data_IF_473107814148
#
_entry.id   IF_473107814148
#
_cell.length_a   1.000
_cell.length_b   1.000
_cell.length_c   1.000
_cell.angle_alpha   90.00
_cell.angle_beta   90.00
_cell.angle_gamma   90.00
#
_symmetry.space_group_name_H-M   'P 1'
#
loop_
_entity.id
_entity.type
_entity.pdbx_description
1 polymer ?
#
# COMPACT_ATOMS: atom_id res chain seq x y z
N UNK A 1 -31.42 3.15 0.05
CA UNK A 1 -31.06 1.90 -0.11
C UNK A 1 -30.73 1.60 -1.74
N UNK A 2 -30.43 3.12 -2.61
CA UNK A 2 -29.90 2.42 -3.92
C UNK A 2 -28.90 2.59 -3.82
N UNK A 3 -27.72 2.83 -2.57
CA UNK A 3 -26.15 2.86 -2.86
C UNK A 3 -25.32 1.79 -2.42
N UNK A 4 -26.59 0.96 -1.75
CA UNK A 4 -25.93 -0.96 -0.85
C UNK A 4 -25.42 -1.52 -2.11
N UNK A 5 -26.70 -1.62 -3.14
CA UNK A 5 -26.53 -2.68 -4.61
C UNK A 5 -25.55 -2.14 -5.20
N UNK A 6 -25.28 -0.74 -5.24
CA UNK A 6 -24.13 -0.30 -5.97
C UNK A 6 -22.15 -0.65 -5.63
N UNK A 7 -22.57 -0.75 -4.29
CA UNK A 7 -21.08 -1.56 -3.52
C UNK A 7 -21.16 -3.13 -3.63
N UNK A 8 -22.57 -3.75 -3.15
CA UNK A 8 -22.22 -5.16 -3.08
C UNK A 8 -22.12 -5.81 -4.64
N UNK A 9 -22.20 -5.84 -5.60
CA UNK A 9 -22.12 -6.24 -6.55
C UNK A 9 -20.71 -6.24 -7.19
N UNK A 10 -20.12 -4.93 -6.89
CA UNK A 10 -17.93 -4.75 -7.15
C UNK A 10 -17.82 -5.71 -6.18
N UNK A 11 -18.29 -5.20 -4.78
CA UNK A 11 -17.63 -6.10 -4.41
C UNK A 11 -17.59 -8.14 -4.28
N UNK A 12 -18.98 -8.66 -4.60
CA UNK A 12 -19.06 -9.56 -4.97
C UNK A 12 -17.62 -10.18 -6.16
N UNK A 13 -17.90 -9.18 -7.33
CA UNK A 13 -17.08 -9.19 -8.38
C UNK A 13 -15.54 -9.86 -8.09
N UNK A 14 -14.86 -8.41 -6.91
CA UNK A 14 -13.90 -8.28 -7.08
C UNK A 14 -13.22 -10.02 -6.37
N UNK A 15 -13.96 -9.82 -5.09
CA UNK A 15 -13.54 -11.45 -4.32
C UNK A 15 -13.36 -12.20 -5.45
N UNK A 16 -14.90 -13.01 -6.19
CA UNK A 16 -14.84 -14.15 -7.75
C UNK A 16 -13.25 -14.07 -8.30
N UNK A 17 -13.15 -12.50 -9.01
CA UNK A 17 -11.57 -12.21 -9.59
C UNK A 17 -10.34 -12.80 -8.47
N UNK A 18 -10.45 -12.70 -7.62
CA UNK A 18 -9.18 -12.70 -6.61
C UNK A 18 -9.44 -14.46 -6.43
N UNK A 19 -10.42 -15.21 -6.26
CA UNK A 19 -10.24 -16.56 -6.06
C UNK A 19 -9.79 -17.18 -7.33
N UNK A 20 -10.64 -16.45 -8.57
CA UNK A 20 -9.97 -17.40 -9.90
C UNK A 20 -8.61 -17.09 -10.12
N UNK A 21 -8.13 -15.56 -9.75
CA UNK A 21 -6.65 -15.28 -9.90
C UNK A 21 -5.69 -16.53 -8.86
N UNK A 22 -6.33 -16.34 -7.79
CA UNK A 22 -5.08 -17.35 -6.69
C UNK A 22 -5.74 -19.33 -7.28
N UNK A 23 -6.52 -19.03 -7.40
CA UNK A 23 -6.59 -20.52 -8.01
C UNK A 23 -6.11 -20.72 -9.42
N UNK A 24 -5.51 -20.02 -10.54
CA UNK A 24 -4.70 -20.02 -11.65
C UNK A 24 -3.41 -19.38 -11.34
N UNK A 25 -3.27 -18.84 -10.15
CA UNK A 25 -1.28 -18.22 -9.69
C UNK A 25 -0.68 -19.56 -8.91
N UNK A 26 0.25 -19.60 -9.45
CA UNK A 26 1.15 -20.48 -8.74
C UNK A 26 1.48 -20.04 -7.16
N UNK A 27 2.32 -21.00 -6.31
CA UNK A 27 2.71 -20.15 -5.57
C UNK A 27 4.07 -19.94 -5.09
N UNK A 28 4.81 -18.85 -4.43
CA UNK A 28 6.38 -18.65 -4.32
C UNK A 28 6.83 -20.27 -3.99
N UNK A 29 8.11 -20.67 -4.33
CA UNK A 29 8.85 -21.86 -3.09
C UNK A 29 9.81 -21.27 -2.35
N UNK A 30 9.51 -20.35 -1.18
CA UNK A 30 10.34 -19.97 -0.56
C UNK A 30 11.51 -20.48 0.18
N UNK A 31 12.14 -22.14 -0.43
CA UNK A 31 12.72 -22.68 -0.06
C UNK A 31 13.60 -22.88 -0.53
N UNK A 32 13.24 -22.50 -1.90
CA UNK A 32 14.51 -22.41 -3.27
C UNK A 32 14.76 -21.07 -3.78
N UNK A 33 13.86 -19.95 -3.42
CA UNK A 33 14.37 -18.66 -3.65
C UNK A 33 14.94 -17.68 -2.84
N UNK A 34 15.59 -16.84 -2.94
CA UNK A 34 15.76 -16.06 -1.85
C UNK A 34 15.79 -14.68 -2.58
N UNK A 35 14.86 -13.89 -2.28
CA UNK A 35 14.42 -12.49 -2.66
C UNK A 35 13.73 -11.98 -1.81
N UNK A 36 13.62 -10.36 -1.61
CA UNK A 36 13.23 -9.36 -0.56
C UNK A 36 12.29 -10.14 0.48
N UNK A 37 11.41 -10.66 0.08
CA UNK A 37 10.62 -11.31 0.93
C UNK A 37 10.94 -12.11 2.57
N UNK A 38 12.37 -12.45 2.03
CA UNK A 38 13.34 -12.98 3.68
C UNK A 38 13.11 -12.28 4.80
N UNK A 39 13.53 -10.87 4.34
CA UNK A 39 13.30 -9.90 4.85
C UNK A 39 12.00 -9.50 5.74
N UNK A 40 11.25 -9.68 4.77
CA UNK A 40 9.55 -9.38 5.41
C UNK A 40 9.66 -10.81 6.44
N UNK A 41 9.58 -11.89 6.07
CA UNK A 41 9.67 -13.11 7.16
C UNK A 41 10.02 -12.84 8.52
N UNK A 42 11.34 -12.69 8.13
CA UNK A 42 12.18 -12.45 9.47
C UNK A 42 11.59 -11.10 10.09
N UNK A 43 11.45 -10.00 9.50
CA UNK A 43 10.60 -8.93 10.30
C UNK A 43 8.98 -9.33 11.00
N UNK A 44 8.58 -10.25 10.32
CA UNK A 44 7.53 -10.65 10.68
C UNK A 44 7.27 -11.87 12.02
N UNK A 45 8.23 -12.52 11.86
CA UNK A 45 8.48 -13.32 13.16
C UNK A 45 9.22 -13.05 14.43
N UNK A 46 9.88 -11.79 14.43
CA UNK A 46 10.82 -11.86 15.09
C UNK A 46 10.43 -10.10 15.40
N UNK A 47 10.18 -9.00 15.15
CA UNK A 47 9.96 -8.04 14.59
C UNK A 47 10.65 -6.75 14.61
N UNK A 48 11.27 -6.15 15.22
CA UNK A 48 12.49 -4.98 15.20
C UNK A 48 13.29 -5.75 15.93
N UNK A 49 13.68 -7.15 16.57
CA UNK A 49 14.53 -7.81 16.84
C UNK A 49 15.30 -8.45 15.57
N UNK A 50 14.54 -8.86 14.90
CA UNK A 50 15.36 -9.55 13.39
C UNK A 50 16.84 -9.60 13.03
N UNK A 51 17.53 -10.59 12.82
CA UNK A 51 18.93 -10.70 13.02
C UNK A 51 19.07 -9.91 11.63
N UNK A 52 18.36 -10.46 10.49
CA UNK A 52 18.46 -9.90 8.89
C UNK A 52 17.89 -8.94 8.68
N UNK A 53 17.92 -7.46 9.57
CA UNK A 53 17.21 -6.11 8.98
C UNK A 53 18.15 -5.60 7.66
N UNK A 54 16.91 -5.55 7.27
CA UNK A 54 18.01 -4.70 5.96
C UNK A 54 17.23 -3.30 5.72
N UNK A 55 17.64 -2.93 4.87
CA UNK A 55 17.23 -0.94 4.15
C UNK A 55 17.53 -1.67 3.21
N UNK A 56 16.21 -1.23 1.69
CA UNK A 56 15.27 -0.61 2.76
C UNK A 56 13.78 -1.14 3.32
N UNK A 57 13.98 -2.29 3.18
CA UNK A 57 13.00 -3.75 3.52
C UNK A 57 12.25 -3.06 5.20
N UNK A 58 12.72 -2.58 5.75
CA UNK A 58 13.26 -2.45 7.09
C UNK A 58 12.34 -1.02 7.50
N UNK A 59 12.17 0.01 6.13
CA UNK A 59 11.17 0.75 6.46
C UNK A 59 9.81 0.72 6.49
N UNK A 60 9.52 -0.31 5.71
CA UNK A 60 8.20 -0.96 4.81
C UNK A 60 7.36 -1.81 6.03
N UNK A 61 7.59 -1.52 7.34
CA UNK A 61 7.07 -2.16 8.97
C UNK A 61 5.94 -2.35 8.45
N UNK A 62 4.72 -1.60 8.45
CA UNK A 62 3.04 -1.74 8.76
C UNK A 62 3.04 -3.09 8.16
N UNK A 63 2.89 -3.30 7.20
CA UNK A 63 2.21 -5.04 7.12
C UNK A 63 3.61 -6.11 7.85
N UNK A 64 4.54 -6.06 8.11
CA UNK A 64 5.14 -7.06 9.04
C UNK A 64 4.44 -7.08 10.16
N UNK A 65 5.06 -6.01 11.06
CA UNK A 65 4.17 -5.62 12.37
C UNK A 65 2.72 -6.06 12.18
N UNK A 66 1.84 -6.34 11.61
CA UNK A 66 0.45 -6.60 11.09
C UNK A 66 0.79 -8.33 11.08
N UNK A 67 1.15 -8.24 10.76
CA UNK A 67 1.76 -9.97 10.45
C UNK A 67 1.87 -10.47 11.74
N UNK A 68 3.53 -9.87 12.23
CA UNK A 68 3.16 -10.20 13.50
C UNK A 68 2.59 -10.03 14.84
N UNK A 69 1.67 -9.46 14.89
CA UNK A 69 0.37 -9.57 15.79
C UNK A 69 -0.09 -10.64 15.49
N UNK A 70 -0.82 -10.57 14.26
CA UNK A 70 -1.55 -11.46 13.78
C UNK A 70 -1.15 -13.09 14.31
N UNK A 71 -0.03 -13.13 14.27
CA UNK A 71 1.09 -14.84 14.49
C UNK A 71 1.08 -14.74 15.98
N UNK A 72 0.94 -13.58 16.44
CA UNK A 72 0.65 -13.67 18.06
C UNK A 72 -0.32 -13.87 18.61
N UNK A 73 -1.49 -13.90 17.58
CA UNK A 73 -2.78 -14.30 17.80
C UNK A 73 -3.38 -15.41 17.23
N UNK A 74 -2.22 -16.25 16.74
CA UNK A 74 -1.93 -18.07 16.94
C UNK A 74 -2.03 -18.04 15.00
N UNK A 75 -1.94 -17.11 14.44
CA UNK A 75 -1.86 -17.68 12.69
C UNK A 75 -0.80 -17.92 11.95
N UNK A 76 -0.49 -18.60 11.55
CA UNK A 76 0.75 -18.63 10.38
C UNK A 76 1.34 -17.50 9.94
N UNK A 77 2.61 -17.35 9.97
CA UNK A 77 3.53 -15.85 9.15
C UNK A 77 2.53 -15.89 7.87
N UNK A 78 2.68 -17.54 7.17
CA UNK A 78 2.47 -17.35 5.81
C UNK A 78 0.47 -17.11 5.88
N UNK A 79 -0.06 -17.85 6.81
CA UNK A 79 -1.39 -17.19 6.81
C UNK A 79 -1.74 -15.81 6.74
N UNK A 80 -0.96 -15.10 7.71
CA UNK A 80 -1.27 -13.59 8.10
C UNK A 80 -0.80 -12.48 6.58
N UNK A 81 0.13 -13.19 6.00
CA UNK A 81 0.48 -12.61 4.73
C UNK A 81 -0.58 -12.29 3.58
N UNK A 82 -0.98 -13.62 3.38
CA UNK A 82 -1.86 -14.27 2.50
C UNK A 82 -3.27 -13.36 3.21
N UNK A 83 -3.77 -13.30 4.28
CA UNK A 83 -4.77 -12.47 4.96
C UNK A 83 -4.75 -11.01 4.29
N UNK A 84 -3.43 -10.38 4.40
CA UNK A 84 -3.34 -9.24 4.21
C UNK A 84 -3.09 -9.03 2.64
N UNK A 85 -3.10 -9.83 2.18
CA UNK A 85 -2.94 -9.90 0.33
C UNK A 85 -3.65 -9.63 -0.06
N UNK A 86 -4.87 -10.92 0.16
CA UNK A 86 -6.14 -11.13 0.06
C UNK A 86 -7.34 -9.40 0.05
N UNK A 87 -6.96 -8.93 1.16
CA UNK A 87 -7.66 -7.73 1.91
C UNK A 87 -7.14 -6.71 0.97
N UNK A 88 -6.02 -6.93 0.96
CA UNK A 88 -5.45 -5.68 -0.51
C UNK A 88 -5.72 -5.56 -1.75
N UNK A 89 -5.77 -6.44 -2.59
CA UNK A 89 -6.19 -6.98 -3.55
C UNK A 89 -7.48 -6.61 -3.92
N UNK A 90 -8.49 -7.10 -2.78
CA UNK A 90 -10.02 -6.58 -2.87
C UNK A 90 -9.87 -5.60 -2.92
N UNK A 91 -9.32 -4.70 -2.14
CA UNK A 91 -9.35 -2.96 -1.67
C UNK A 91 -8.90 -2.30 -2.92
N UNK A 92 -8.01 -2.96 -3.68
CA UNK A 92 -7.40 -2.45 -4.74
C UNK A 92 -8.72 -2.66 -6.18
N UNK A 93 -9.08 -3.50 -6.27
CA UNK A 93 -10.03 -4.21 -7.20
C UNK A 93 -11.47 -2.89 -6.95
N UNK A 94 -11.65 -2.80 -5.47
CA UNK A 94 -12.90 -2.34 -4.93
C UNK A 94 -12.86 -0.76 -5.30
N UNK A 95 -11.32 -0.58 -5.11
CA UNK A 95 -11.08 1.10 -5.07
C UNK A 95 -11.20 1.23 -6.21
N UNK A 96 -10.67 0.52 -7.17
CA UNK A 96 -10.46 0.75 -8.57
C UNK A 96 -11.36 1.36 -9.27
N UNK A 97 -12.66 0.49 -9.00
CA UNK A 97 -14.19 0.50 -9.76
C UNK A 97 -14.63 1.89 -8.80
N UNK A 98 -14.65 1.87 -7.97
CA UNK A 98 -15.39 3.00 -7.04
C UNK A 98 -14.64 4.84 -7.71
N UNK A 99 -13.25 4.16 -7.28
CA UNK A 99 -12.34 5.86 -8.24
C UNK A 99 -13.05 6.25 -9.86
N UNK A 100 -12.73 4.86 -10.45
CA UNK A 100 -12.96 5.07 -11.98
C UNK A 100 -14.57 5.53 -12.07
N UNK A 101 -15.49 5.19 -11.20
CA UNK A 101 -17.04 5.59 -11.41
C UNK A 101 -17.17 6.76 -10.90
N UNK A 102 -16.66 7.21 -9.69
CA UNK A 102 -16.56 8.86 -9.37
C UNK A 102 -15.55 9.49 -10.40
N UNK A 103 -14.65 9.55 -10.71
CA UNK A 103 -14.42 10.04 -12.04
C UNK A 103 -14.78 10.56 -13.21
N UNK A 104 -15.50 9.33 -13.49
CA UNK A 104 -16.07 8.71 -15.22
C UNK A 104 -17.53 8.94 -15.11
N UNK A 105 -18.14 8.85 -13.88
CA UNK A 105 -19.63 8.95 -14.37
C UNK A 105 -20.34 7.68 -14.62
N UNK A 106 -19.04 6.89 -14.58
CA UNK A 106 -19.62 5.42 -15.74
C UNK A 106 -19.42 4.38 -15.32
N UNK A 107 -20.37 3.12 -15.68
CA UNK A 107 -20.42 2.07 -14.54
C UNK A 107 -19.25 1.26 -15.72
N UNK A 108 -19.43 1.52 -17.04
CA UNK A 108 -18.64 0.76 -17.67
C UNK A 108 -17.29 0.53 -17.64
N UNK A 109 -17.00 2.08 -17.83
CA UNK A 109 -15.24 2.60 -17.51
C UNK A 109 -15.19 1.90 -16.17
N UNK A 110 -15.63 1.97 -15.09
CA UNK A 110 -15.31 1.00 -13.71
C UNK A 110 -14.71 -0.64 -13.53
N UNK A 111 -15.86 -0.66 -14.37
CA UNK A 111 -16.20 -2.44 -14.40
C UNK A 111 -14.82 -2.72 -15.24
N UNK A 112 -14.48 -2.04 -16.67
CA UNK A 112 -13.33 -2.60 -17.82
C UNK A 112 -12.32 -2.32 -16.79
N UNK A 113 -11.51 -1.05 -16.31
CA UNK A 113 -10.72 -0.55 -15.14
C UNK A 113 -10.16 -1.65 -14.07
N UNK A 114 -11.48 -1.98 -13.41
CA UNK A 114 -11.77 -2.90 -12.60
C UNK A 114 -10.81 -4.56 -13.57
N UNK A 115 -11.50 -4.88 -14.21
CA UNK A 115 -11.02 -6.11 -14.97
C UNK A 115 -9.40 -6.11 -15.78
N UNK A 116 -9.19 -5.03 -16.07
CA UNK A 116 -7.95 -4.88 -16.88
C UNK A 116 -6.79 -4.79 -15.68
N UNK A 117 -6.92 -4.42 -14.38
CA UNK A 117 -5.98 -4.21 -13.07
C UNK A 117 -6.29 -5.70 -12.52
N UNK A 118 -7.32 -6.58 -12.31
CA UNK A 118 -7.24 -7.67 -12.17
C UNK A 118 -6.68 -8.97 -12.74
N UNK A 119 -6.46 -8.53 -13.98
CA UNK A 119 -5.18 -9.70 -15.28
C UNK A 119 -4.26 -8.56 -15.36
N UNK A 120 -3.74 -7.76 -14.92
CA UNK A 120 -2.40 -7.18 -14.95
C UNK A 120 -1.27 -7.74 -13.85
N UNK A 121 -0.65 -7.97 -14.53
CA UNK A 121 0.83 -8.56 -14.24
C UNK A 121 1.33 -8.42 -12.62
N UNK A 122 1.99 -7.21 -12.63
CA UNK A 122 2.12 -6.70 -11.38
C UNK A 122 1.06 -5.93 -9.96
N UNK A 123 -0.17 -5.67 -10.56
CA UNK A 123 -1.21 -5.32 -9.81
C UNK A 123 -1.98 -6.29 -8.96
N UNK A 124 -2.69 -7.07 -9.24
CA UNK A 124 -2.88 -8.41 -8.55
C UNK A 124 -2.32 -10.13 -8.76
N UNK A 125 -2.07 -10.14 -9.99
CA UNK A 125 -1.53 -11.52 -9.90
C UNK A 125 0.03 -11.64 -9.23
N UNK A 126 1.24 -10.46 -9.74
CA UNK A 126 2.13 -10.99 -9.02
C UNK A 126 2.16 -10.94 -7.55
N UNK A 127 1.30 -10.09 -6.72
CA UNK A 127 1.01 -10.09 -5.34
C UNK A 127 0.28 -11.31 -4.38
N UNK A 128 -0.83 -12.16 -5.70
CA UNK A 128 -0.71 -13.37 -5.64
C UNK A 128 0.12 -14.42 -5.72
N UNK A 129 0.93 -14.30 -6.19
CA UNK A 129 2.51 -15.22 -6.35
C UNK A 129 2.89 -14.51 -5.06
N UNK A 130 3.55 -13.55 -5.08
CA UNK A 130 4.32 -13.36 -3.58
C UNK A 130 4.03 -12.38 -2.89
N UNK A 131 3.08 -13.03 -1.75
CA UNK A 131 2.40 -12.47 -1.02
C UNK A 131 2.78 -12.07 0.51
N UNK A 132 4.47 -11.81 0.89
CA UNK A 132 5.06 -11.54 1.52
C UNK A 132 5.32 -10.20 1.10
N UNK A 133 5.28 -9.34 -0.11
CA UNK A 133 5.74 -7.89 0.02
C UNK A 133 4.50 -7.10 0.54
N UNK A 134 5.07 -5.65 0.80
CA UNK A 134 3.86 -5.03 1.32
C UNK A 134 3.65 -4.28 0.77
N UNK A 135 3.62 -3.96 -0.36
CA UNK A 135 2.70 -3.50 -1.68
C UNK A 135 0.96 -3.45 -1.41
N UNK A 136 0.42 -4.76 -1.33
CA UNK A 136 -0.92 -5.10 -1.27
C UNK A 136 -1.52 -4.02 -0.39
N UNK A 137 -1.42 -3.00 0.41
CA UNK A 137 -2.22 -2.28 0.90
C UNK A 137 -2.01 -1.03 0.51
N UNK A 138 -0.99 -0.76 0.20
CA UNK A 138 -0.14 0.47 -0.94
C UNK A 138 -1.25 0.81 -2.32
N UNK A 139 -1.21 -0.04 -2.52
CA UNK A 139 -2.35 -0.21 -4.20
C UNK A 139 -3.53 1.12 -3.70
N UNK A 140 -3.95 0.28 -2.75
CA UNK A 140 -5.54 0.70 -2.36
C UNK A 140 -5.27 2.37 -2.06
N UNK A 141 -4.09 2.42 -1.02
CA UNK A 141 -4.27 3.60 -0.37
C UNK A 141 -4.00 4.97 -1.22
N UNK A 142 -3.25 4.33 -2.47
CA UNK A 142 -2.63 5.41 -3.45
C UNK A 142 -4.41 6.07 -4.07
N UNK A 143 -5.07 5.29 -4.04
CA UNK A 143 -6.40 5.40 -4.71
C UNK A 143 -7.03 6.54 -3.66
N UNK A 144 -7.36 6.29 -2.64
CA UNK A 144 -8.20 6.88 -1.49
C UNK A 144 -7.12 8.28 -1.38
N UNK A 145 -5.89 8.42 -1.52
CA UNK A 145 -5.03 9.41 -1.39
C UNK A 145 -5.39 10.75 -2.38
N UNK A 146 -4.88 10.05 -3.67
CA UNK A 146 -5.46 10.33 -4.89
C UNK A 146 -6.93 11.38 -4.72
N UNK A 147 -8.16 10.60 -4.34
CA UNK A 147 -9.61 11.01 -4.61
C UNK A 147 -9.30 12.33 -3.03
N UNK A 148 -8.51 12.39 -2.41
CA UNK A 148 -8.54 13.76 -1.13
C UNK A 148 -7.37 14.23 -1.62
N UNK A 149 -6.64 14.58 -2.51
CA UNK A 149 -5.75 15.21 -3.40
C UNK A 149 -7.04 15.58 -4.19
N UNK A 150 -7.55 14.90 -5.08
CA UNK A 150 -8.62 15.98 -5.86
C UNK A 150 -9.80 16.84 -5.31
N UNK A 151 -10.32 16.18 -4.01
CA UNK A 151 -11.20 16.99 -3.54
C UNK A 151 -10.46 18.11 -2.63
N UNK A 152 -9.35 18.06 -2.50
CA UNK A 152 -8.42 19.35 -1.71
C UNK A 152 -8.46 19.25 -0.52
N UNK A 153 -9.12 17.56 0.28
CA UNK A 153 -8.81 17.38 1.31
C UNK A 153 -7.37 17.43 2.04
N UNK A 154 -6.63 18.21 2.40
CA UNK A 154 -5.32 18.70 3.06
C UNK A 154 -5.12 17.30 4.07
N UNK A 155 -5.73 17.22 5.41
CA UNK A 155 -5.69 16.36 6.25
C UNK A 155 -6.07 14.77 6.24
N UNK A 156 -7.24 14.52 5.53
CA UNK A 156 -7.06 12.74 5.22
C UNK A 156 -6.24 12.47 4.42
N UNK A 157 -5.55 13.71 3.65
CA UNK A 157 -4.52 13.21 2.50
C UNK A 157 -2.88 12.83 3.58
N UNK A 158 -2.61 13.89 4.16
CA UNK A 158 -1.61 13.75 5.16
C UNK A 158 -1.67 12.55 6.26
N UNK A 159 -2.31 12.17 6.58
CA UNK A 159 -2.76 11.34 7.14
C UNK A 159 -2.41 9.94 6.51
N UNK A 160 -3.10 9.86 5.28
CA UNK A 160 -2.78 8.31 4.54
C UNK A 160 -1.48 8.51 3.83
N UNK A 161 -1.06 9.40 4.24
CA UNK A 161 0.14 9.37 3.26
C UNK A 161 1.09 9.58 4.49
N UNK A 162 0.82 9.65 5.52
CA UNK A 162 1.73 9.14 6.70
C UNK A 162 2.06 7.72 7.14
N UNK A 163 0.59 7.18 6.77
CA UNK A 163 0.41 5.68 6.78
C UNK A 163 0.72 4.75 5.80
N UNK A 164 0.81 5.36 4.25
CA UNK A 164 1.12 5.10 3.43
C UNK A 164 2.92 5.08 2.90
N UNK A 165 3.32 5.89 3.25
CA UNK A 165 4.57 5.96 3.22
C UNK A 165 5.33 4.92 3.81
N UNK A 166 5.22 4.25 5.14
CA UNK A 166 5.49 3.15 5.86
C UNK A 166 4.69 1.70 5.13
N UNK A 167 4.24 1.65 4.29
CA UNK A 167 3.65 0.18 3.27
C UNK A 167 4.94 0.99 1.82
N UNK A 168 4.81 1.80 1.50
CA UNK A 168 5.11 2.14 -0.08
C UNK A 168 5.51 3.60 -0.34
N UNK A 169 6.89 4.12 -0.10
CA UNK A 169 7.46 5.16 -0.40
C UNK A 169 6.64 6.27 -1.89
N UNK A 170 6.03 5.53 -2.82
CA UNK A 170 5.29 6.44 -3.51
C UNK A 170 4.30 6.28 -3.29
N UNK A 171 3.44 6.49 -1.89
CA UNK A 171 2.53 6.93 -1.81
C UNK A 171 2.38 8.27 -1.05
N UNK A 172 3.49 9.00 -1.41
CA UNK A 172 4.19 10.41 -1.21
C UNK A 172 3.30 10.94 -2.40
N UNK A 173 3.59 10.74 -3.37
CA UNK A 173 3.01 11.15 -4.85
C UNK A 173 1.91 12.15 -4.85
N UNK A 174 0.44 11.32 -4.38
CA UNK A 174 -0.96 12.29 -4.58
C UNK A 174 -0.64 13.67 -3.28
N UNK A 175 0.27 13.22 -2.17
CA UNK A 175 0.49 14.67 -1.39
C UNK A 175 1.32 15.63 -2.10
N UNK A 176 2.36 15.70 -3.28
CA UNK A 176 3.35 16.09 -3.62
C UNK A 176 2.68 16.74 -4.57
N UNK A 177 1.66 15.63 -5.83
CA UNK A 177 0.68 16.21 -6.76
C UNK A 177 0.08 17.72 -6.29
N UNK A 178 -0.56 17.13 -5.34
CA UNK A 178 -0.98 18.34 -4.60
C UNK A 178 -1.09 19.36 -4.29
N UNK A 179 0.29 19.25 -3.40
CA UNK A 179 1.08 20.62 -3.08
C UNK A 179 1.43 20.97 -4.22
N UNK A 180 1.81 20.52 -5.16
CA UNK A 180 2.64 21.69 -6.46
C UNK A 180 1.48 22.50 -6.87
N UNK A 181 -0.03 21.45 -7.12
CA UNK A 181 -0.99 22.16 -7.95
C UNK A 181 -1.51 23.42 -6.90
N UNK A 182 -1.37 23.72 -5.10
CA UNK A 182 -1.70 24.64 -4.32
C UNK A 182 -0.42 25.55 -5.05
N UNK A 183 1.18 25.62 -4.63
CA UNK A 183 1.88 25.99 -5.43
C UNK A 183 1.62 26.61 -6.59
N UNK A 184 0.90 25.87 -7.96
CA UNK A 184 0.82 26.79 -9.24
C UNK A 184 -0.63 27.89 -8.77
N UNK A 185 -1.54 27.25 -8.46
CA UNK A 185 -2.26 28.76 -7.59
C UNK A 185 -1.78 29.93 -6.87
N UNK A 186 -1.25 30.65 -7.56
CA UNK A 186 -0.31 31.92 -7.26
C UNK A 186 -0.89 32.66 -5.71
N UNK A 187 -2.09 32.11 -5.13
CA UNK A 187 -2.60 33.27 -4.45
C UNK A 187 -2.97 32.22 -2.94
N UNK A 188 -3.04 30.68 -3.15
CA UNK A 188 -3.62 30.21 -2.02
C UNK A 188 -3.07 30.63 -0.39
N UNK A 189 -3.34 31.03 0.16
CA UNK A 189 -3.12 31.69 1.79
C UNK A 189 -2.21 30.16 2.50
N UNK A 190 -2.71 29.37 2.48
CA UNK A 190 -2.67 28.14 2.73
C UNK A 190 -1.92 26.88 2.32
N UNK A 191 -0.97 27.26 1.29
CA UNK A 191 0.26 26.97 0.63
C UNK A 191 1.27 26.58 1.56
N UNK A 192 1.98 27.69 2.37
CA UNK A 192 2.66 27.77 3.41
C UNK A 192 2.74 26.84 4.61
N UNK A 193 1.28 26.59 4.92
CA UNK A 193 1.11 25.86 5.77
C UNK A 193 0.68 24.86 6.01
N UNK A 194 0.35 24.21 4.51
CA UNK A 194 0.14 22.94 4.37
C UNK A 194 1.77 22.26 4.15
N UNK A 195 2.33 23.02 3.57
CA UNK A 195 3.72 22.73 3.35
C UNK A 195 4.64 22.45 4.58
N UNK A 196 4.55 23.39 5.09
CA UNK A 196 5.11 23.29 6.34
C UNK A 196 4.74 22.17 7.39
N UNK A 197 3.07 21.98 7.84
CA UNK A 197 2.35 20.46 8.25
C UNK A 197 3.06 19.59 7.47
N UNK A 198 3.20 19.38 6.28
CA UNK A 198 4.00 18.48 5.19
C UNK A 198 5.27 17.91 5.79
N UNK A 199 6.37 18.81 5.78
CA UNK A 199 7.36 18.34 6.34
C UNK A 199 7.25 18.05 7.72
N UNK A 200 6.84 18.91 8.73
CA UNK A 200 6.52 18.93 10.11
C UNK A 200 6.82 16.52 10.40
N UNK A 201 5.33 16.61 9.49
CA UNK A 201 4.84 15.26 9.93
C UNK A 201 5.83 13.85 9.28
N UNK A 202 6.10 14.22 7.51
CA UNK A 202 6.90 13.34 6.53
C UNK A 202 8.44 13.43 7.55
N UNK A 203 8.89 14.59 7.72
CA UNK A 203 9.80 14.21 7.66
C UNK A 203 10.58 13.16 8.43
N UNK A 204 9.78 13.31 10.00
CA UNK A 204 10.08 12.31 11.20
C UNK A 204 9.62 10.86 10.65
N UNK A 205 8.28 10.54 9.76
CA UNK A 205 8.07 9.50 9.48
C UNK A 205 9.52 8.57 8.52
N UNK A 206 10.14 9.68 7.69
CA UNK A 206 11.12 9.10 6.89
C UNK A 206 12.40 8.68 8.28
N UNK A 207 12.50 9.72 8.76
CA UNK A 207 13.50 9.60 9.48
C UNK A 207 13.68 8.76 10.73
N UNK A 208 12.71 8.75 11.48
CA UNK A 208 12.48 8.05 13.00
C UNK A 208 12.55 6.43 12.26
N UNK A 209 11.83 5.90 11.81
CA UNK A 209 12.14 4.09 11.39
C UNK A 209 13.37 4.21 10.96
N UNK A 210 14.56 4.76 10.83
CA UNK A 210 16.21 4.80 10.42
C UNK A 210 16.71 4.81 11.62
N UNK A 211 16.02 5.82 12.66
CA UNK A 211 16.98 5.67 13.53
C UNK A 211 16.55 5.38 14.64
N UNK A 212 15.43 4.33 14.59
CA UNK A 212 14.73 3.47 15.87
C UNK A 212 14.69 2.03 15.28
N UNK A 213 14.85 1.88 13.90
CA UNK A 213 14.90 0.08 13.74
C UNK A 213 16.35 -0.47 13.53
N UNK A 214 17.04 -1.17 14.11
CA UNK A 214 18.59 -1.35 13.93
C UNK A 214 18.53 -2.14 12.64
N UNK A 215 19.15 -1.85 12.00
CA UNK A 215 19.21 -2.23 10.49
C UNK A 215 20.68 -2.49 10.23
N UNK A 216 21.02 -4.05 9.84
CA UNK A 216 22.18 -4.49 9.33
C UNK A 216 23.04 -4.96 8.20
N UNK A 217 22.39 -4.72 7.56
CA UNK A 217 22.47 -4.46 5.86
C UNK A 217 22.06 -3.04 4.89
N UNK A 218 22.67 -2.57 4.15
CA UNK A 218 21.99 -1.28 3.59
C UNK A 218 22.22 -1.72 2.23
N UNK A 219 21.00 -2.01 1.23
CA UNK A 219 20.94 -2.37 0.02
C UNK A 219 20.91 -0.94 -1.25
N UNK A 220 20.64 0.49 -0.32
CA UNK A 220 20.31 1.63 -1.22
C UNK A 220 21.59 2.05 -2.03
N UNK A 221 21.94 2.28 -3.05
CA UNK A 221 22.10 2.44 -4.02
C UNK A 221 23.68 4.06 -3.42
N UNK A 222 22.94 4.51 -2.48
CA UNK A 222 23.75 5.53 -1.93
C UNK A 222 24.17 5.25 -0.35
N UNK A 223 25.35 4.58 -0.28
CA UNK A 223 25.53 4.55 1.02
C UNK A 223 26.03 5.20 1.65
N UNK A 224 25.25 5.91 3.16
CA UNK A 224 25.87 7.10 3.96
C UNK A 224 27.03 6.09 4.79
N UNK A 225 28.13 5.99 4.62
CA UNK A 225 29.09 5.74 5.62
C UNK A 225 29.49 6.71 6.71
#
# INVERSE_FOLDING_TARGET
MKNIKAILFPSLIATILIVILDLLTNSLNTQTNQWDFIYYIAMAKDGFSAENLASPFAYRYITTAIVYLLTNLGLSIQNGFQLIAYIGAFSQLLGIYLFIHWLTQSNRAAWLSMVVTAFSIYNIKFLLFDIYRPDHLAYALILIQTYFALEKKFIPLLLLTLIGSQLREFNLIPLFAYLFMLAKEKRDANFSKQLGLSLIFILPAIILPRLLIPVNEDYQIVGFH
#
